data_IF_618654168032
#
_entry.id   IF_618654168032
#
_cell.length_a   1.000
_cell.length_b   1.000
_cell.length_c   1.000
_cell.angle_alpha   90.00
_cell.angle_beta   90.00
_cell.angle_gamma   90.00
#
_symmetry.space_group_name_H-M   'P 1'
#
loop_
_entity.id
_entity.type
_entity.pdbx_description
1 polymer ?
#
# COMPACT_ATOMS: atom_id res chain seq x y z
N UNK A 1 4.65 12.66 20.55
CA UNK A 1 2.90 12.50 20.59
C UNK A 1 2.58 12.72 18.91
N UNK A 2 3.21 12.70 17.81
CA UNK A 2 2.77 12.56 16.39
C UNK A 2 2.29 11.18 16.04
N UNK A 3 2.77 9.73 16.95
CA UNK A 3 2.59 8.71 16.35
C UNK A 3 1.11 8.68 16.62
N UNK A 4 0.72 8.73 18.15
CA UNK A 4 -0.16 8.70 18.95
C UNK A 4 -1.74 9.88 18.33
N UNK A 5 -1.48 10.87 18.18
CA UNK A 5 -2.32 12.05 17.31
C UNK A 5 -2.79 11.39 16.05
N UNK A 6 -1.83 10.53 15.36
CA UNK A 6 -1.96 9.75 14.11
C UNK A 6 -3.21 8.36 14.12
N UNK A 7 -3.06 7.78 15.54
CA UNK A 7 -3.71 6.93 15.54
C UNK A 7 -5.15 7.17 15.77
N UNK A 8 -5.17 8.19 17.02
CA UNK A 8 -6.95 8.46 17.12
C UNK A 8 -7.12 9.36 15.76
N UNK A 9 -6.48 9.93 14.64
CA UNK A 9 -7.23 10.74 13.57
C UNK A 9 -7.64 9.32 12.69
N UNK A 10 -7.25 7.93 13.04
CA UNK A 10 -7.54 7.18 11.93
C UNK A 10 -9.08 7.07 12.22
N UNK A 11 -9.93 6.82 10.94
CA UNK A 11 -11.16 6.08 10.80
C UNK A 11 -11.33 4.41 11.19
N UNK A 12 -11.63 4.48 12.55
CA UNK A 12 -12.39 3.30 13.02
C UNK A 12 -13.89 2.92 13.22
N UNK A 13 -14.41 2.19 12.78
CA UNK A 13 -15.68 2.06 12.62
C UNK A 13 -16.03 0.60 13.83
N UNK A 14 -16.87 0.96 14.71
CA UNK A 14 -17.19 0.18 15.77
C UNK A 14 -17.68 -1.50 15.20
N UNK A 15 -17.17 -2.19 15.90
CA UNK A 15 -17.29 -3.58 15.33
C UNK A 15 -16.01 -4.79 14.27
N UNK A 16 -15.33 -3.64 14.03
CA UNK A 16 -14.08 -4.09 13.20
C UNK A 16 -13.56 -5.35 13.88
N UNK A 17 -12.94 -6.50 13.47
CA UNK A 17 -11.84 -7.06 14.16
C UNK A 17 -10.54 -6.22 14.70
N UNK A 18 -10.02 -6.73 15.59
CA UNK A 18 -8.43 -6.11 16.08
C UNK A 18 -7.56 -6.23 15.14
N UNK A 19 -7.43 -7.13 13.67
CA UNK A 19 -6.23 -6.74 13.16
C UNK A 19 -6.91 -6.08 12.02
N UNK A 20 -8.17 -5.94 11.33
CA UNK A 20 -8.17 -5.05 10.49
C UNK A 20 -8.25 -3.51 11.10
N UNK A 21 -8.55 -3.49 12.11
CA UNK A 21 -8.53 -2.04 13.53
C UNK A 21 -6.68 -1.96 13.55
N UNK A 22 -6.19 -2.81 13.44
CA UNK A 22 -4.22 -2.81 13.71
C UNK A 22 -3.85 -2.51 11.77
N UNK A 23 -4.08 -3.07 10.66
CA UNK A 23 -3.98 -2.95 9.82
C UNK A 23 -4.20 -1.53 9.24
N UNK A 24 -5.68 -0.61 9.13
CA UNK A 24 -5.94 0.28 9.43
C UNK A 24 -5.31 1.57 9.71
N UNK A 25 -4.62 1.26 11.51
CA UNK A 25 -3.89 2.42 11.84
C UNK A 25 -2.36 2.24 11.11
N UNK A 26 -2.01 0.92 10.79
CA UNK A 26 -0.85 1.01 10.21
C UNK A 26 -0.78 1.60 8.79
N UNK A 27 -1.73 1.75 8.41
CA UNK A 27 -1.93 2.28 6.51
C UNK A 27 -1.82 3.63 6.74
N UNK A 28 -2.05 4.15 7.73
CA UNK A 28 -2.85 5.37 7.84
C UNK A 28 -1.33 5.98 8.67
N UNK A 29 -0.56 5.29 9.41
CA UNK A 29 0.90 5.79 9.88
C UNK A 29 1.84 5.34 8.40
N UNK A 30 1.56 4.68 7.59
CA UNK A 30 2.42 4.88 6.65
C UNK A 30 2.16 5.32 5.68
N UNK A 31 0.61 6.50 5.26
CA UNK A 31 0.69 7.11 4.18
C UNK A 31 0.91 8.34 4.98
N UNK A 32 0.87 8.80 6.13
CA UNK A 32 1.59 10.01 6.94
C UNK A 32 2.85 10.57 7.10
N UNK A 33 3.77 9.07 7.54
CA UNK A 33 4.96 9.64 7.59
C UNK A 33 6.24 8.67 6.85
N UNK A 34 5.66 7.52 6.18
CA UNK A 34 6.38 6.38 5.22
C UNK A 34 6.46 7.33 3.74
N UNK A 35 5.35 7.00 3.28
CA UNK A 35 4.69 7.25 1.89
C UNK A 35 5.09 8.90 1.47
N UNK A 36 5.53 9.76 1.92
CA UNK A 36 5.83 11.25 2.18
C UNK A 36 7.51 11.05 1.93
N UNK A 37 8.41 10.55 2.45
CA UNK A 37 9.51 10.28 2.28
C UNK A 37 9.64 9.44 1.17
N UNK A 38 9.27 8.49 0.96
CA UNK A 38 9.41 7.87 -0.48
C UNK A 38 9.01 8.46 -1.91
N UNK A 39 8.25 9.09 -1.60
CA UNK A 39 7.41 10.57 -2.70
C UNK A 39 8.64 11.20 -2.92
N UNK A 40 9.20 11.99 -1.57
CA UNK A 40 10.19 13.12 -2.10
C UNK A 40 11.64 12.37 -2.98
N UNK A 41 11.99 11.63 -2.33
CA UNK A 41 13.16 10.73 -2.62
C UNK A 41 12.58 10.37 -4.10
N UNK A 42 11.96 9.81 -4.64
CA UNK A 42 11.79 9.53 -6.02
C UNK A 42 11.63 11.12 -6.90
N UNK A 43 11.05 11.84 -6.27
CA UNK A 43 10.54 13.13 -6.94
C UNK A 43 12.46 13.58 -7.44
N UNK A 44 13.23 13.98 -6.17
CA UNK A 44 14.27 14.46 -6.20
C UNK A 44 15.28 13.96 -6.98
N UNK A 45 15.01 12.66 -7.12
CA UNK A 45 15.96 11.83 -7.51
C UNK A 45 16.02 11.82 -9.08
N UNK A 46 14.55 11.40 -9.69
CA UNK A 46 14.35 11.80 -11.04
C UNK A 46 14.31 13.07 -11.78
N UNK A 47 14.11 13.98 -10.96
CA UNK A 47 14.18 15.52 -11.06
C UNK A 47 15.88 15.93 -11.57
N UNK A 48 16.68 15.60 -10.60
CA UNK A 48 17.91 15.37 -11.27
C UNK A 48 18.56 15.28 -12.25
N UNK A 49 17.75 14.19 -12.58
CA UNK A 49 17.88 13.69 -14.32
C UNK A 49 17.41 14.28 -15.25
N UNK A 50 16.55 15.13 -15.02
CA UNK A 50 15.75 15.86 -15.64
C UNK A 50 14.36 14.67 -16.08
N UNK A 51 13.96 13.87 -15.77
CA UNK A 51 13.07 12.49 -15.82
C UNK A 51 11.83 12.61 -14.96
N UNK A 52 10.70 12.68 -15.63
CA UNK A 52 9.10 12.83 -14.69
C UNK A 52 8.81 11.45 -14.45
N UNK A 53 8.97 11.09 -13.25
CA UNK A 53 8.76 9.79 -13.05
C UNK A 53 6.93 9.75 -12.51
N UNK A 54 6.33 9.44 -12.90
CA UNK A 54 4.64 8.93 -12.97
C UNK A 54 4.45 7.95 -11.49
N UNK A 55 3.46 7.62 -11.02
CA UNK A 55 3.32 6.70 -9.79
C UNK A 55 2.02 6.04 -9.79
N UNK A 56 1.35 5.76 -10.84
CA UNK A 56 0.40 5.20 -11.14
C UNK A 56 -0.40 4.59 -9.95
N UNK A 57 0.17 3.92 -9.06
CA UNK A 57 -0.58 3.09 -8.00
C UNK A 57 -0.25 4.14 -6.62
N UNK A 58 -0.24 5.80 -7.02
CA UNK A 58 -0.36 6.45 -5.78
C UNK A 58 -1.69 7.54 -6.28
N UNK A 59 -2.63 6.87 -7.52
CA UNK A 59 -3.53 7.77 -7.38
C UNK A 59 -4.85 7.43 -6.43
N UNK A 60 -5.42 8.44 -5.79
CA UNK A 60 -6.38 8.67 -4.68
C UNK A 60 -7.37 7.65 -4.56
N UNK A 61 -7.85 7.52 -5.93
CA UNK A 61 -8.85 6.58 -6.10
C UNK A 61 -8.36 5.19 -5.89
N UNK A 62 -7.52 4.68 -5.90
CA UNK A 62 -6.97 3.22 -6.01
C UNK A 62 -7.06 3.22 -3.95
N UNK A 63 -6.14 4.13 -3.82
CA UNK A 63 -5.86 4.24 -2.15
C UNK A 63 -7.10 4.30 -1.37
N UNK A 64 -8.03 4.96 -1.92
CA UNK A 64 -9.72 5.24 -0.84
C UNK A 64 -10.28 3.42 -1.48
N UNK A 65 -10.55 3.19 -2.21
CA UNK A 65 -10.98 1.81 -2.84
C UNK A 65 -9.91 1.08 -1.94
N UNK A 66 -8.81 0.92 -1.95
CA UNK A 66 -7.61 -0.13 -1.20
C UNK A 66 -8.05 -0.15 0.83
N UNK A 67 -8.56 1.34 0.78
CA UNK A 67 -8.63 1.63 2.28
C UNK A 67 -9.97 0.90 3.06
N UNK A 68 -10.81 0.16 2.04
CA UNK A 68 -12.30 -0.04 2.46
C UNK A 68 -12.04 -1.59 1.92
N UNK A 69 -11.46 -2.18 1.77
CA UNK A 69 -10.97 -3.48 0.91
C UNK A 69 -10.73 -4.35 2.38
N UNK A 70 -11.45 -5.44 2.98
CA UNK A 70 -10.52 -6.20 3.83
C UNK A 70 -8.91 -6.78 3.76
N UNK A 71 -8.41 -7.05 4.50
CA UNK A 71 -7.28 -7.53 4.73
C UNK A 71 -7.10 -8.78 4.49
N UNK A 72 -7.98 -9.36 4.16
CA UNK A 72 -7.80 -10.74 3.81
C UNK A 72 -7.88 -10.87 2.38
N UNK A 73 -8.69 -9.88 1.68
CA UNK A 73 -8.14 -10.00 -0.05
C UNK A 73 -7.07 -9.11 0.02
N UNK A 74 -5.85 -8.21 0.88
CA UNK A 74 -4.70 -7.78 0.43
C UNK A 74 -3.49 -8.97 0.46
N UNK A 75 -4.29 -9.52 1.61
CA UNK A 75 -2.60 -10.85 1.91
C UNK A 75 -3.59 -12.40 1.44
N UNK A 76 -4.39 -11.93 0.19
CA UNK A 76 -5.42 -12.93 -0.18
C UNK A 76 -4.45 -14.41 -0.72
N UNK A 77 -4.84 -15.47 0.32
CA UNK A 77 -4.26 -16.64 0.72
C UNK A 77 -2.77 -17.11 1.00
N UNK A 78 -2.15 -15.95 1.80
CA UNK A 78 -1.29 -15.92 2.18
C UNK A 78 -0.28 -15.09 1.36
N UNK A 79 -0.37 -14.81 0.25
CA UNK A 79 0.44 -13.79 -0.43
C UNK A 79 0.13 -12.41 -0.37
N UNK A 80 1.59 -11.95 -0.57
CA UNK A 80 1.48 -10.55 0.15
C UNK A 80 0.92 -9.86 -1.78
N UNK A 81 0.14 -8.57 -1.67
CA UNK A 81 -0.47 -7.88 -2.56
C UNK A 81 -1.23 -9.08 -3.39
N UNK A 82 -2.08 -9.99 -2.91
CA UNK A 82 -3.14 -11.39 -3.25
C UNK A 82 -4.07 -10.55 -4.34
N UNK A 83 -5.15 -9.58 -3.48
CA UNK A 83 -5.94 -8.65 -4.47
C UNK A 83 -5.26 -8.27 -6.19
N UNK A 84 -4.22 -7.60 -5.86
CA UNK A 84 -3.31 -7.06 -7.68
C UNK A 84 -2.68 -8.57 -8.24
N UNK A 85 -2.41 -9.75 -7.74
CA UNK A 85 -2.20 -10.86 -8.48
C UNK A 85 -3.18 -11.34 -9.15
N UNK A 86 -4.22 -11.42 -7.92
CA UNK A 86 -5.47 -12.23 -8.99
C UNK A 86 -6.10 -11.28 -9.79
N UNK A 87 -5.97 -10.18 -9.84
CA UNK A 87 -6.59 -8.99 -10.53
C UNK A 87 -5.64 -9.20 -12.24
N UNK A 88 -4.34 -9.23 -11.78
CA UNK A 88 -3.58 -9.09 -13.02
C UNK A 88 -3.24 -10.68 -13.76
N UNK A 89 -4.06 -11.78 -13.11
CA UNK A 89 -4.50 -12.92 -14.21
C UNK A 89 -4.40 -12.70 -15.41
N UNK A 90 -4.16 -13.30 -16.66
CA UNK A 90 -4.29 -13.46 -17.84
C UNK A 90 -3.46 -12.07 -18.42
N UNK A 91 -2.92 -11.63 -17.91
CA UNK A 91 -2.18 -9.95 -18.22
C UNK A 91 -0.60 -10.28 -17.91
N UNK A 92 -0.65 -10.95 -17.02
CA UNK A 92 0.90 -10.99 -16.92
C UNK A 92 1.31 -12.99 -16.50
N UNK A 93 2.58 -13.49 -17.23
CA UNK A 93 3.00 -14.87 -16.74
C UNK A 93 3.15 -15.41 -15.49
N UNK A 94 2.33 -16.39 -15.05
CA UNK A 94 2.10 -16.94 -13.83
C UNK A 94 3.30 -16.84 -13.45
N UNK A 95 4.65 -17.41 -13.78
CA UNK A 95 5.98 -17.10 -12.93
C UNK A 95 5.89 -15.97 -12.52
N UNK A 96 5.56 -14.41 -13.23
CA UNK A 96 5.90 -13.42 -12.43
C UNK A 96 5.32 -12.91 -11.61
N UNK A 97 3.74 -13.77 -11.67
CA UNK A 97 2.40 -12.86 -10.91
C UNK A 97 2.41 -13.64 -9.35
N UNK A 98 3.29 -15.18 -9.04
CA UNK A 98 2.98 -15.54 -7.92
C UNK A 98 4.82 -15.46 -7.53
N UNK A 99 5.78 -14.87 -7.85
CA UNK A 99 6.93 -14.92 -7.26
C UNK A 99 7.19 -14.30 -5.88
N UNK A 100 7.33 -15.02 -5.29
CA UNK A 100 8.02 -14.67 -3.99
C UNK A 100 8.53 -13.20 -3.97
N UNK A 101 8.35 -11.73 -3.55
CA UNK A 101 8.87 -10.71 -3.00
C UNK A 101 10.52 -11.47 -2.38
N UNK A 102 11.33 -10.89 -3.08
CA UNK A 102 13.09 -10.64 -2.95
C UNK A 102 13.27 -9.62 -2.63
N UNK A 103 13.21 -8.72 -1.55
CA UNK A 103 14.27 -7.46 -1.19
C UNK A 103 14.79 -7.09 -1.41
N UNK A 104 15.94 -7.72 -1.81
CA UNK A 104 17.14 -7.55 -2.72
C UNK A 104 17.93 -8.53 -3.79
N UNK A 105 18.67 -8.48 -4.29
CA UNK A 105 19.39 -9.70 -4.87
C UNK A 105 20.18 -10.90 -4.03
#
# INVERSE_FOLDING_TARGET
EGYRATLEQTSIRPGLDPLEQRMRQMFALNFNWFMQTLLDRKDRMSMYSGLEVRVPFCDYRIAEYLYSVPWEYKDYEGHEKGLLRQAMQGVLPTEVLWRKKRPLP
#
